data_IF_594883535934
#
_entry.id   IF_594883535934
#
_cell.length_a   1.000
_cell.length_b   1.000
_cell.length_c   1.000
_cell.angle_alpha   90.00
_cell.angle_beta   90.00
_cell.angle_gamma   90.00
#
_symmetry.space_group_name_H-M   'P 1'
#
loop_
_entity.id
_entity.type
_entity.pdbx_description
1 polymer ?
#
# COMPACT_ATOMS: atom_id res chain seq x y z
N UNK A 1 -7.10 -5.28 -6.83
CA UNK A 1 -7.77 -6.29 -6.76
C UNK A 1 -7.17 -7.14 -7.81
N UNK A 2 -6.15 -7.61 -8.07
CA UNK A 2 -5.57 -9.01 -8.71
C UNK A 2 -5.13 -9.60 -7.15
N UNK A 3 -3.73 -8.99 -7.02
CA UNK A 3 -3.37 -10.16 -5.55
C UNK A 3 -4.50 -10.49 -4.38
N UNK A 4 -5.56 -9.59 -4.24
CA UNK A 4 -6.43 -9.55 -3.03
C UNK A 4 -7.42 -10.40 -3.23
N UNK A 5 -7.91 -10.58 -4.48
CA UNK A 5 -8.99 -11.42 -5.31
C UNK A 5 -8.53 -12.79 -5.16
N UNK A 6 -7.00 -12.89 -5.72
CA UNK A 6 -6.85 -14.53 -6.59
C UNK A 6 -7.01 -15.27 -5.79
N UNK A 7 -6.67 -15.10 -4.19
CA UNK A 7 -7.06 -16.21 -3.38
C UNK A 7 -8.48 -16.74 -3.45
N UNK A 8 -9.51 -16.00 -3.55
CA UNK A 8 -10.88 -15.70 -4.40
C UNK A 8 -11.54 -16.99 -5.42
N UNK A 9 -10.53 -17.16 -6.06
CA UNK A 9 -10.73 -18.54 -7.00
C UNK A 9 -10.30 -19.74 -6.39
N UNK A 10 -10.10 -19.68 -5.33
CA UNK A 10 -9.31 -21.25 -4.87
C UNK A 10 -10.51 -21.38 -3.44
N UNK A 11 -11.45 -20.08 -2.73
CA UNK A 11 -12.63 -20.42 -1.75
C UNK A 11 -13.78 -21.59 -2.58
N UNK A 12 -14.25 -21.48 -3.04
CA UNK A 12 -15.62 -22.14 -3.48
C UNK A 12 -15.44 -23.45 -3.38
N UNK A 13 -14.33 -23.71 -3.64
CA UNK A 13 -14.27 -25.85 -3.55
C UNK A 13 -13.47 -26.16 -2.13
N UNK A 14 -13.73 -25.09 -0.60
CA UNK A 14 -13.46 -25.35 0.95
C UNK A 14 -14.43 -24.42 1.52
N UNK A 15 -15.29 -23.91 0.64
CA UNK A 15 -16.61 -23.06 1.50
C UNK A 15 -17.89 -24.22 2.48
N UNK A 16 -17.57 -25.57 1.75
CA UNK A 16 -18.15 -27.09 2.65
C UNK A 16 -17.53 -27.09 3.59
N UNK A 17 -16.80 -27.16 3.99
CA UNK A 17 -15.65 -27.84 5.08
C UNK A 17 -15.63 -26.93 6.38
N UNK A 18 -15.39 -24.99 6.23
CA UNK A 18 -14.79 -24.59 6.98
C UNK A 18 -16.30 -22.98 6.84
N UNK A 19 -16.71 -23.60 8.21
CA UNK A 19 -18.02 -22.69 8.69
C UNK A 19 -17.71 -21.04 8.55
N UNK A 20 -16.29 -20.78 9.19
CA UNK A 20 -15.73 -19.89 9.25
C UNK A 20 -15.20 -19.12 8.29
N UNK A 21 -14.76 -19.78 7.42
CA UNK A 21 -14.71 -19.42 5.62
C UNK A 21 -16.18 -18.70 5.10
N UNK A 22 -16.75 -19.89 5.04
CA UNK A 22 -18.44 -19.77 4.55
C UNK A 22 -19.17 -18.10 4.76
N UNK A 23 -19.07 -18.15 6.31
CA UNK A 23 -19.65 -16.76 6.68
C UNK A 23 -18.70 -15.35 6.65
N UNK A 24 -17.11 -15.16 6.59
CA UNK A 24 -16.53 -14.46 5.93
C UNK A 24 -16.62 -14.10 4.80
N UNK A 25 -17.10 -15.30 3.90
CA UNK A 25 -17.22 -14.99 2.30
C UNK A 25 -18.60 -14.54 2.01
N UNK A 26 -19.62 -14.72 2.97
CA UNK A 26 -21.48 -14.33 2.99
C UNK A 26 -20.98 -12.87 3.51
N UNK A 27 -20.19 -12.55 4.35
CA UNK A 27 -19.42 -11.17 4.54
C UNK A 27 -19.13 -10.23 3.15
N UNK A 28 -17.90 -10.48 3.06
CA UNK A 28 -17.74 -10.35 1.57
C UNK A 28 -18.83 -9.89 0.63
N UNK A 29 -19.35 -10.82 0.09
CA UNK A 29 -20.46 -11.04 -0.57
C UNK A 29 -21.53 -9.63 -0.66
N UNK A 30 -22.04 -10.03 0.34
CA UNK A 30 -22.94 -8.30 1.35
C UNK A 30 -22.40 -7.38 0.93
N UNK A 31 -21.22 -7.05 1.75
CA UNK A 31 -20.50 -5.55 1.58
C UNK A 31 -20.37 -5.35 -0.77
N UNK A 32 -19.85 -6.22 -0.94
CA UNK A 32 -19.55 -5.89 -2.33
C UNK A 32 -20.70 -5.77 -3.27
N UNK A 33 -21.99 -6.65 -2.51
CA UNK A 33 -22.97 -6.35 -3.17
C UNK A 33 -23.69 -4.80 -2.98
N UNK A 34 -24.30 -4.45 -1.35
CA UNK A 34 -24.41 -3.09 -1.26
C UNK A 34 -23.37 -2.24 -1.98
N UNK A 35 -22.03 -2.31 -1.93
CA UNK A 35 -21.05 -1.44 -3.10
C UNK A 35 -21.80 -0.81 -4.79
N UNK A 36 -22.06 -2.63 -4.94
CA UNK A 36 -22.72 -2.42 -6.54
C UNK A 36 -23.88 -1.84 -6.63
N UNK A 37 -24.80 -1.74 -6.20
CA UNK A 37 -26.20 -1.12 -5.66
C UNK A 37 -25.84 0.44 -5.08
N UNK A 38 -24.60 0.45 -4.83
CA UNK A 38 -24.56 2.37 -4.74
C UNK A 38 -25.65 2.97 -3.56
N UNK A 39 -25.86 2.00 -2.54
CA UNK A 39 -26.32 1.92 -1.31
C UNK A 39 -26.20 3.14 -0.40
N UNK A 40 -26.68 3.29 0.42
CA UNK A 40 -25.51 4.14 1.64
C UNK A 40 -24.61 3.23 2.76
N UNK A 41 -23.65 3.68 2.38
CA UNK A 41 -22.38 3.18 3.14
C UNK A 41 -22.80 2.71 4.80
N UNK A 42 -22.70 1.65 5.10
CA UNK A 42 -23.04 1.25 6.83
C UNK A 42 -21.79 0.50 6.89
N UNK A 43 -21.50 1.14 8.28
CA UNK A 43 -20.24 0.80 9.35
C UNK A 43 -20.33 -0.82 9.12
N UNK A 44 -19.49 -1.52 8.67
CA UNK A 44 -19.17 -2.65 8.65
C UNK A 44 -19.54 -3.51 9.89
N UNK A 45 -19.14 -2.81 11.16
CA UNK A 45 -19.48 -2.66 12.19
C UNK A 45 -20.82 -3.18 12.37
N UNK A 46 -21.72 -2.76 12.35
CA UNK A 46 -23.53 -2.03 12.18
C UNK A 46 -23.83 -3.64 11.29
N UNK A 47 -23.19 -4.46 10.92
CA UNK A 47 -23.76 -5.16 9.97
C UNK A 47 -23.62 -6.97 10.64
N UNK A 48 -25.02 -7.59 10.52
CA UNK A 48 -24.98 -8.51 10.81
C UNK A 48 -24.50 -9.37 10.44
N UNK A 49 -24.32 -9.67 8.98
CA UNK A 49 -23.22 -10.38 8.34
C UNK A 49 -21.96 -10.97 9.44
N UNK A 50 -21.50 -9.14 9.39
CA UNK A 50 -19.85 -9.12 9.94
C UNK A 50 -19.67 -9.87 11.12
N UNK A 51 -21.05 -9.40 12.54
CA UNK A 51 -20.85 -9.75 13.82
C UNK A 51 -21.08 -11.60 13.62
N UNK A 52 -21.68 -11.89 12.34
CA UNK A 52 -21.69 -13.22 12.17
C UNK A 52 -20.18 -13.69 11.94
N UNK A 53 -19.52 -13.58 11.05
CA UNK A 53 -18.04 -13.32 10.56
C UNK A 53 -16.94 -13.53 11.43
N UNK A 54 -17.43 -12.59 12.76
CA UNK A 54 -16.74 -12.42 13.58
C UNK A 54 -16.89 -13.45 14.83
N UNK A 55 -17.76 -13.75 15.13
CA UNK A 55 -18.03 -15.00 16.09
C UNK A 55 -17.86 -16.63 15.41
N UNK A 56 -18.38 -17.18 14.53
CA UNK A 56 -17.61 -17.78 13.32
C UNK A 56 -16.16 -17.97 13.59
N UNK A 57 -15.28 -16.92 13.06
CA UNK A 57 -13.84 -17.05 13.57
C UNK A 57 -13.70 -16.89 15.20
N UNK A 58 -14.17 -16.38 15.88
CA UNK A 58 -13.64 -16.40 17.03
C UNK A 58 -13.69 -18.25 17.98
N UNK A 59 -15.18 -18.61 17.21
CA UNK A 59 -15.27 -20.12 17.95
C UNK A 59 -14.14 -20.96 17.19
N UNK A 60 -13.54 -20.87 16.22
CA UNK A 60 -13.08 -21.70 15.50
C UNK A 60 -11.22 -21.13 16.10
N UNK A 61 -10.83 -20.52 16.67
CA UNK A 61 -9.71 -20.08 16.92
C UNK A 61 -9.78 -20.79 18.09
N UNK A 62 -10.84 -20.80 18.82
CA UNK A 62 -10.39 -21.67 20.12
C UNK A 62 -10.49 -23.35 19.73
N UNK A 63 -10.93 -23.79 18.59
CA UNK A 63 -10.66 -25.05 18.24
C UNK A 63 -9.25 -25.62 17.30
N UNK A 64 -9.60 -26.96 17.65
CA UNK A 64 -8.69 -27.13 16.82
C UNK A 64 -7.86 -27.04 15.60
N UNK A 65 -8.83 -26.11 15.03
CA UNK A 65 -8.99 -25.54 13.27
C UNK A 65 -7.85 -24.30 13.00
N UNK A 66 -7.73 -23.38 14.19
CA UNK A 66 -7.14 -22.02 14.84
C UNK A 66 -6.23 -21.48 13.33
N UNK A 67 -5.49 -23.24 13.47
CA UNK A 67 -4.38 -22.83 12.33
C UNK A 67 -4.06 -23.62 11.27
N UNK A 68 -5.19 -23.10 10.75
CA UNK A 68 -5.35 -24.14 8.93
C UNK A 68 -5.55 -22.95 8.05
N UNK A 69 -5.44 -23.24 7.09
CA UNK A 69 -5.11 -22.18 5.86
C UNK A 69 -6.80 -21.81 5.36
N UNK A 70 -7.71 -22.75 6.10
CA UNK A 70 -9.42 -22.34 6.14
C UNK A 70 -9.66 -20.87 7.04
N UNK A 71 -8.99 -20.98 8.09
CA UNK A 71 -8.86 -20.38 9.00
C UNK A 71 -8.10 -18.88 8.66
N UNK A 72 -6.98 -18.93 8.33
CA UNK A 72 -6.11 -18.07 7.54
C UNK A 72 -6.77 -17.30 5.92
N UNK A 73 -7.84 -17.92 5.28
CA UNK A 73 -8.69 -17.22 4.25
C UNK A 73 -9.72 -16.52 5.18
N UNK A 74 -10.26 -17.16 5.87
CA UNK A 74 -11.18 -16.61 6.24
C UNK A 74 -10.78 -15.44 7.31
N UNK A 75 -10.16 -15.05 7.96
CA UNK A 75 -9.20 -13.65 8.11
C UNK A 75 -9.15 -12.93 7.33
N UNK A 76 -8.07 -13.27 6.19
CA UNK A 76 -8.17 -12.52 5.14
C UNK A 76 -9.08 -12.02 4.55
N UNK A 77 -9.85 -13.13 4.18
CA UNK A 77 -11.49 -12.30 3.79
C UNK A 77 -12.06 -10.92 4.59
N UNK A 78 -12.03 -11.55 5.81
CA UNK A 78 -12.16 -10.49 6.88
C UNK A 78 -11.63 -8.64 6.58
N UNK A 79 -10.40 -9.05 6.42
CA UNK A 79 -9.54 -7.87 6.60
C UNK A 79 -9.63 -7.01 5.27
N UNK A 80 -9.82 -8.41 4.24
CA UNK A 80 -9.79 -7.06 2.89
C UNK A 80 -11.51 -6.45 2.79
N UNK A 81 -12.79 -7.21 3.48
CA UNK A 81 -13.76 -6.32 3.65
C UNK A 81 -13.92 -5.14 4.07
N UNK A 82 -12.62 -4.95 5.61
CA UNK A 82 -12.62 -4.06 6.36
C UNK A 82 -11.99 -2.82 5.47
N UNK A 83 -10.24 -3.67 4.48
CA UNK A 83 -9.74 -2.64 3.84
C UNK A 83 -10.58 -1.56 2.89
N UNK A 84 -11.23 -2.23 2.46
CA UNK A 84 -12.10 -2.11 0.99
C UNK A 84 -13.40 -1.40 1.36
N UNK A 85 -14.15 -1.61 2.60
CA UNK A 85 -15.85 -1.10 2.55
C UNK A 85 -15.87 -0.55 3.91
N UNK A 86 -14.83 -0.73 5.03
CA UNK A 86 -15.00 -0.17 6.25
C UNK A 86 -14.23 1.70 6.00
N UNK A 87 -15.05 2.54 6.15
CA UNK A 87 -14.10 3.99 6.87
C UNK A 87 -13.84 3.69 7.97
N UNK A 88 -13.74 3.23 8.83
CA UNK A 88 -13.46 2.64 9.83
C UNK A 88 -11.89 2.77 10.73
N UNK A 89 -11.72 3.11 11.90
CA UNK A 89 -10.52 2.99 12.86
C UNK A 89 -9.65 2.04 13.35
N UNK A 90 -10.09 0.50 13.07
CA UNK A 90 -10.13 -0.44 13.69
C UNK A 90 -8.58 -1.08 12.90
N UNK A 91 -8.30 -1.10 11.54
CA UNK A 91 -7.64 -1.74 10.73
C UNK A 91 -6.04 -2.19 11.41
N UNK A 92 -5.82 -1.68 12.76
CA UNK A 92 -4.28 -1.99 13.13
C UNK A 92 -4.92 -3.09 14.12
N UNK A 93 -5.57 -3.25 14.56
CA UNK A 93 -6.13 -4.22 15.99
C UNK A 93 -6.11 -5.76 15.36
N UNK A 94 -6.44 -6.56 14.11
CA UNK A 94 -6.14 -7.14 13.75
C UNK A 94 -4.60 -7.56 13.00
N UNK A 95 -3.84 -6.60 12.66
CA UNK A 95 -2.58 -7.28 12.21
C UNK A 95 -1.77 -8.13 13.00
N UNK A 96 -1.96 -8.01 14.35
CA UNK A 96 -1.61 -9.13 15.13
C UNK A 96 -1.46 -10.38 15.26
N UNK A 97 -3.16 -10.36 15.34
CA UNK A 97 -3.61 -11.78 15.13
C UNK A 97 -3.21 -12.46 13.67
N UNK A 98 -3.60 -11.73 12.64
CA UNK A 98 -3.01 -12.37 11.20
C UNK A 98 -1.40 -12.62 11.38
N UNK A 99 -0.49 -11.84 11.98
CA UNK A 99 0.72 -12.36 11.95
C UNK A 99 0.95 -13.49 12.93
N UNK A 100 0.27 -13.51 14.15
CA UNK A 100 0.51 -14.57 14.81
C UNK A 100 -0.02 -16.23 14.30
N UNK A 101 -0.45 -15.85 13.54
CA UNK A 101 -1.57 -17.28 12.42
C UNK A 101 -0.31 -17.34 11.29
N UNK A 102 0.39 -16.48 10.70
CA UNK A 102 0.92 -16.96 9.67
C UNK A 102 2.53 -17.81 10.75
N UNK A 103 2.84 -16.95 12.01
CA UNK A 103 3.95 -17.30 12.30
C UNK A 103 3.69 -18.88 12.94
N UNK A 104 2.36 -19.27 13.35
CA UNK A 104 1.72 -20.25 13.74
C UNK A 104 1.83 -21.78 12.50
N UNK A 105 1.55 -21.09 10.90
CA UNK A 105 1.13 -21.98 10.19
C UNK A 105 2.13 -22.14 9.72
N UNK A 106 3.21 -21.05 9.10
CA UNK A 106 4.60 -21.84 8.84
C UNK A 106 4.50 -21.57 7.35
N UNK A 107 5.48 -21.42 6.41
CA UNK A 107 5.04 -21.33 4.83
C UNK A 107 4.27 -22.27 3.89
N UNK A 108 4.15 -22.18 2.65
CA UNK A 108 2.90 -22.62 2.31
C UNK A 108 4.29 -24.01 1.74
N UNK A 109 3.29 -25.13 1.80
CA UNK A 109 3.70 -26.31 1.12
C UNK A 109 4.10 -26.30 -0.37
N UNK A 110 4.73 -27.05 -0.97
CA UNK A 110 5.36 -26.78 -2.19
C UNK A 110 3.34 -27.17 -3.64
N UNK A 111 3.25 -26.65 -3.52
CA UNK A 111 2.33 -26.35 -5.10
C UNK A 111 0.68 -26.12 -4.01
N UNK A 112 1.16 -25.52 -2.68
CA UNK A 112 -0.15 -25.00 -2.43
C UNK A 112 -0.20 -23.42 -2.84
N UNK A 113 -1.24 -23.51 -4.05
CA UNK A 113 -0.88 -22.36 -4.26
C UNK A 113 -2.10 -21.02 -3.69
N UNK A 114 -3.28 -21.59 -2.97
CA UNK A 114 -4.19 -21.04 -2.50
C UNK A 114 -3.27 -19.99 -0.86
N UNK A 115 -2.51 -21.11 -0.16
CA UNK A 115 -2.02 -20.42 0.88
C UNK A 115 -0.56 -19.91 0.25
N UNK A 116 0.24 -19.80 -0.63
CA UNK A 116 1.16 -18.87 -1.45
C UNK A 116 0.82 -17.39 -1.53
N UNK A 117 -0.90 -17.56 -1.92
CA UNK A 117 -1.37 -16.29 -2.46
C UNK A 117 -2.31 -15.86 -1.33
N UNK A 118 -2.77 -16.20 0.07
CA UNK A 118 -3.29 -15.83 1.21
C UNK A 118 -2.20 -14.62 2.01
N UNK A 119 -0.87 -15.33 1.47
CA UNK A 119 0.63 -15.14 2.36
C UNK A 119 0.95 -13.38 1.47
N UNK A 120 0.66 -13.25 0.05
CA UNK A 120 1.09 -12.20 -0.90
C UNK A 120 0.02 -11.36 -0.71
N UNK A 121 -1.36 -11.48 -0.09
CA UNK A 121 -2.64 -10.67 0.25
C UNK A 121 -1.93 -9.93 1.56
N UNK A 122 -2.01 -10.95 2.28
CA UNK A 122 -1.38 -10.32 3.60
C UNK A 122 -0.01 -9.56 3.71
N UNK A 123 0.82 -9.99 2.93
CA UNK A 123 2.16 -8.98 3.45
C UNK A 123 1.71 -7.94 2.78
N UNK A 124 1.21 -7.61 1.62
CA UNK A 124 0.55 -5.66 1.93
C UNK A 124 -0.23 -5.48 2.96
N UNK A 125 -1.06 -6.16 3.69
CA UNK A 125 -1.62 -5.66 4.70
C UNK A 125 -0.92 -5.31 6.23
N UNK A 126 0.35 -6.42 5.77
CA UNK A 126 1.22 -6.27 7.16
C UNK A 126 2.52 -5.53 7.01
N UNK A 127 2.27 -5.06 5.74
CA UNK A 127 3.91 -3.91 5.71
C UNK A 127 3.86 -2.75 6.61
N UNK A 128 2.56 -2.06 7.08
CA UNK A 128 2.89 -0.95 7.34
C UNK A 128 3.20 -1.37 9.36
N UNK A 129 2.51 -2.83 9.63
CA UNK A 129 2.75 -3.34 10.86
C UNK A 129 4.16 -3.17 10.93
N UNK A 130 5.62 -3.76 10.29
CA UNK A 130 6.85 -3.95 10.32
C UNK A 130 7.36 -2.55 10.36
N UNK A 131 6.65 -1.79 9.35
CA UNK A 131 7.10 -0.43 9.38
C UNK A 131 7.49 0.38 10.64
N UNK A 132 5.91 -0.35 11.39
CA UNK A 132 5.87 0.72 12.62
C UNK A 132 6.18 -0.05 14.09
N UNK A 133 6.96 -1.22 13.61
CA UNK A 133 7.19 -2.06 15.01
C UNK A 133 8.93 -1.84 14.89
N UNK A 134 9.38 -1.39 13.98
CA UNK A 134 11.03 -0.96 14.28
C UNK A 134 11.63 -1.87 13.82
N UNK A 135 11.33 -2.70 13.31
CA UNK A 135 11.75 -4.11 12.94
C UNK A 135 12.27 -5.02 14.25
N UNK A 136 11.37 -4.73 15.16
CA UNK A 136 11.43 -5.19 16.81
C UNK A 136 10.29 -6.02 16.86
N UNK A 137 9.86 -6.56 15.71
CA UNK A 137 9.41 -8.08 15.42
C UNK A 137 9.71 -8.90 14.22
N UNK A 138 9.95 -10.32 14.35
CA UNK A 138 10.57 -10.87 12.91
C UNK A 138 9.63 -10.86 12.17
N UNK A 139 9.84 -10.14 10.89
CA UNK A 139 8.89 -10.37 9.70
C UNK A 139 9.08 -11.66 9.55
N UNK A 140 7.98 -12.69 9.14
CA UNK A 140 7.91 -13.88 9.28
C UNK A 140 7.87 -14.39 7.79
N UNK A 141 7.86 -13.29 7.07
CA UNK A 141 8.19 -13.14 5.56
C UNK A 141 9.26 -13.26 5.06
N UNK A 142 10.16 -12.85 5.83
CA UNK A 142 11.84 -12.64 5.49
C UNK A 142 12.72 -14.01 5.42
N UNK A 143 11.92 -15.01 5.29
CA UNK A 143 12.76 -16.72 5.08
C UNK A 143 12.48 -16.85 3.88
N UNK A 144 13.79 -17.73 3.23
CA UNK A 144 13.87 -18.34 2.15
C UNK A 144 12.31 -18.80 1.25
N UNK A 145 11.68 -20.02 2.43
CA UNK A 145 10.82 -20.33 1.82
C UNK A 145 9.46 -19.22 1.55
N UNK A 146 8.97 -18.38 2.20
CA UNK A 146 8.17 -17.10 1.95
C UNK A 146 8.39 -16.86 0.91
N UNK A 147 9.97 -16.04 0.60
CA UNK A 147 10.42 -15.32 -0.48
C UNK A 147 10.16 -16.33 -1.51
N UNK A 148 10.66 -17.50 -1.79
CA UNK A 148 10.46 -18.34 -2.97
C UNK A 148 8.99 -18.46 -3.41
N UNK A 149 8.27 -18.63 -2.15
CA UNK A 149 6.72 -18.90 -2.64
C UNK A 149 5.77 -17.67 -3.38
N UNK A 150 6.26 -16.67 -2.36
CA UNK A 150 5.78 -15.54 -3.17
C UNK A 150 6.44 -15.63 -4.65
N UNK A 151 7.92 -15.42 -4.76
CA UNK A 151 8.51 -15.08 -6.60
C UNK A 151 7.60 -16.24 -6.95
N UNK A 152 7.51 -17.58 -6.89
CA UNK A 152 6.93 -18.85 -7.91
C UNK A 152 5.30 -18.35 -7.44
N UNK A 153 4.41 -17.93 -6.78
CA UNK A 153 3.54 -17.37 -7.20
C UNK A 153 3.04 -16.56 -8.24
N UNK A 154 3.52 -15.20 -7.82
CA UNK A 154 4.36 -13.96 -9.42
C UNK A 154 4.64 -14.73 -10.60
N UNK A 155 5.32 -15.69 -10.33
CA UNK A 155 6.07 -15.78 -11.93
C UNK A 155 4.88 -16.97 -12.72
N UNK A 156 3.81 -18.03 -11.82
CA UNK A 156 3.30 -18.88 -12.00
C UNK A 156 1.64 -18.03 -12.62
N UNK A 157 1.40 -17.05 -11.82
CA UNK A 157 0.45 -15.98 -12.44
C UNK A 157 0.55 -15.26 -13.47
N UNK A 158 1.76 -14.71 -13.78
CA UNK A 158 1.98 -13.94 -15.32
C UNK A 158 3.03 -15.01 -16.47
N UNK A 159 2.70 -16.42 -16.06
CA UNK A 159 2.61 -17.54 -17.02
C UNK A 159 4.33 -17.04 -17.10
N UNK A 160 5.47 -16.22 -16.85
CA UNK A 160 6.84 -15.94 -17.05
C UNK A 160 7.90 -16.68 -15.54
N UNK A 161 7.98 -17.97 -15.76
CA UNK A 161 8.90 -18.45 -14.66
C UNK A 161 10.04 -18.24 -14.82
N UNK A 162 10.74 -17.61 -15.99
CA UNK A 162 12.10 -16.67 -16.04
C UNK A 162 12.36 -15.54 -14.95
N UNK A 163 11.28 -14.99 -14.97
CA UNK A 163 11.08 -13.84 -13.72
C UNK A 163 11.15 -14.32 -12.33
N UNK A 164 10.96 -15.58 -11.91
CA UNK A 164 11.03 -15.72 -10.37
C UNK A 164 12.34 -15.62 -9.67
N UNK A 165 13.46 -15.65 -10.28
CA UNK A 165 14.85 -15.20 -9.83
C UNK A 165 14.71 -13.78 -9.55
N UNK A 166 13.79 -12.57 -10.58
CA UNK A 166 14.09 -11.26 -10.21
C UNK A 166 13.10 -10.94 -9.08
N UNK A 167 12.19 -11.73 -8.76
CA UNK A 167 11.39 -11.58 -8.52
C UNK A 167 11.49 -12.08 -6.53
N UNK A 168 12.36 -12.86 -6.23
CA UNK A 168 13.18 -13.56 -5.18
C UNK A 168 13.85 -12.31 -4.83
N UNK A 169 14.69 -11.69 -5.83
CA UNK A 169 15.22 -10.52 -5.56
C UNK A 169 14.68 -9.12 -4.99
N UNK A 170 13.31 -9.01 -5.47
CA UNK A 170 12.68 -8.08 -5.13
C UNK A 170 12.14 -8.26 -3.65
N UNK A 171 11.58 -9.16 -3.74
CA UNK A 171 10.95 -9.65 -2.31
C UNK A 171 11.82 -9.51 -1.16
N UNK A 172 13.52 -10.01 -1.35
CA UNK A 172 13.95 -9.58 -0.39
C UNK A 172 14.70 -8.02 -0.36
N UNK A 173 14.90 -7.35 -1.13
CA UNK A 173 15.01 -6.39 -1.49
C UNK A 173 14.00 -5.49 -0.33
N UNK A 174 12.65 -5.49 -0.73
CA UNK A 174 11.72 -4.94 0.37
C UNK A 174 11.47 -5.47 1.69
N UNK A 175 11.73 -6.41 2.13
CA UNK A 175 11.98 -7.39 3.37
C UNK A 175 13.26 -6.19 3.97
N UNK A 176 14.30 -6.48 2.95
CA UNK A 176 15.49 -5.38 3.61
C UNK A 176 14.74 -3.81 4.09
N UNK A 177 14.84 -3.51 2.94
CA UNK A 177 13.43 -2.06 3.23
C UNK A 177 12.84 -1.72 4.37
N UNK A 178 11.86 -2.70 5.07
CA UNK A 178 11.31 -2.74 5.65
C UNK A 178 12.36 -2.50 7.54
N UNK A 179 12.90 -3.51 6.60
CA UNK A 179 13.50 -3.92 8.21
C UNK A 179 14.81 -2.15 8.92
N UNK A 180 14.91 -1.67 7.92
CA UNK A 180 15.83 -0.88 7.37
C UNK A 180 15.09 1.07 7.23
N UNK A 181 13.89 0.65 6.56
CA UNK A 181 13.09 1.77 7.20
C UNK A 181 13.38 3.09 8.27
N UNK A 182 12.61 2.23 10.08
CA UNK A 182 12.49 2.80 10.98
C UNK A 182 13.65 3.35 11.23
N UNK A 183 14.70 3.09 11.27
CA UNK A 183 16.48 3.52 10.87
C UNK A 183 16.49 4.78 10.07
N UNK A 184 16.22 5.12 8.79
CA UNK A 184 15.67 5.80 7.83
C UNK A 184 15.10 6.67 8.45
N UNK A 185 14.44 6.78 8.98
CA UNK A 185 12.98 7.78 9.56
C UNK A 185 13.42 8.57 10.77
N UNK A 186 14.09 7.40 11.88
CA UNK A 186 14.73 8.47 12.93
C UNK A 186 15.67 9.13 12.60
N UNK A 187 16.87 8.83 11.52
CA UNK A 187 18.06 9.11 10.74
C UNK A 187 16.99 10.62 10.74
N UNK A 188 16.09 10.86 9.92
CA UNK A 188 16.38 12.03 8.57
C UNK A 188 15.18 12.78 10.26
N UNK A 189 14.25 12.79 11.13
CA UNK A 189 13.80 12.78 11.79
C UNK A 189 14.55 14.14 13.24
N UNK A 190 16.23 13.05 13.55
CA UNK A 190 17.38 13.86 14.56
C UNK A 190 17.88 14.98 14.52
N UNK A 191 18.14 15.33 13.65
CA UNK A 191 18.62 17.04 13.05
C UNK A 191 17.59 17.76 14.10
N UNK A 192 16.42 17.71 13.33
CA UNK A 192 15.65 18.61 14.21
C UNK A 192 15.64 18.40 15.68
N UNK A 193 15.05 17.20 16.19
CA UNK A 193 15.25 16.93 17.68
C UNK A 193 16.41 17.60 18.38
N UNK A 194 17.55 17.25 17.91
CA UNK A 194 19.03 17.65 17.94
C UNK A 194 19.21 19.02 18.16
N UNK A 195 19.12 19.98 17.11
CA UNK A 195 19.02 21.34 16.84
C UNK A 195 17.83 22.06 18.06
N UNK A 196 16.84 21.35 18.51
CA UNK A 196 16.04 21.73 19.21
C UNK A 196 16.55 21.53 20.68
N UNK A 197 17.68 20.75 21.11
CA UNK A 197 18.12 20.26 22.06
C UNK A 197 17.28 19.11 22.51
N UNK A 198 16.37 18.99 21.67
CA UNK A 198 15.45 17.55 22.73
C UNK A 198 16.07 15.95 22.62
N UNK A 199 17.04 15.73 21.85
CA UNK A 199 18.31 15.00 22.10
C UNK A 199 19.86 15.06 22.01
N UNK A 200 20.52 13.97 22.64
CA UNK A 200 21.99 14.21 23.19
C UNK A 200 22.37 13.66 21.90
N UNK A 201 22.13 12.59 21.34
CA UNK A 201 23.08 11.66 20.25
C UNK A 201 22.96 12.11 19.39
N UNK A 202 23.94 12.47 18.47
CA UNK A 202 24.01 12.51 16.97
C UNK A 202 23.78 11.72 15.95
N UNK A 203 22.92 12.59 14.50
CA UNK A 203 22.12 11.62 14.15
C UNK A 203 23.30 10.61 13.44
N UNK A 204 22.44 9.16 13.40
CA UNK A 204 23.34 8.04 12.67
C UNK A 204 23.54 8.43 11.05
N UNK A 205 24.51 8.32 10.47
CA UNK A 205 24.69 8.69 9.42
C UNK A 205 24.16 7.67 8.26
N UNK A 206 22.91 7.67 7.87
CA UNK A 206 22.57 6.97 6.90
C UNK A 206 22.48 7.34 5.33
N UNK A 207 23.56 7.85 4.51
CA UNK A 207 24.41 8.66 3.70
C UNK A 207 24.49 6.68 2.76
N UNK A 208 25.17 6.17 3.18
CA UNK A 208 25.63 4.82 2.80
C UNK A 208 24.55 4.22 2.51
N UNK A 209 23.71 4.07 3.40
CA UNK A 209 22.54 2.93 3.78
C UNK A 209 21.39 3.68 2.33
N UNK A 210 21.16 4.60 2.05
CA UNK A 210 20.43 5.50 0.93
C UNK A 210 20.76 5.32 -0.17
N UNK A 211 22.45 5.73 -0.42
CA UNK A 211 22.90 5.48 -1.85
C UNK A 211 22.59 3.85 -2.21
N UNK A 212 22.80 2.66 -1.07
CA UNK A 212 23.18 1.15 -1.46
C UNK A 212 21.58 1.11 -1.90
N UNK A 213 20.39 1.45 -1.01
CA UNK A 213 19.21 1.23 -1.29
C UNK A 213 19.13 1.38 -2.49
N UNK A 214 19.03 2.91 -2.78
CA UNK A 214 18.61 3.98 -4.65
C UNK A 214 19.67 2.94 -5.91
N UNK A 215 20.75 2.51 -5.38
CA UNK A 215 21.46 1.90 -6.51
C UNK A 215 20.80 0.61 -6.52
N UNK A 216 20.28 -0.77 -5.59
CA UNK A 216 19.63 -1.61 -5.82
C UNK A 216 18.60 -1.46 -6.00
N UNK A 217 17.48 -0.29 -6.04
CA UNK A 217 16.02 0.06 -6.53
C UNK A 217 16.09 0.81 -7.67
N UNK A 218 17.18 1.26 -8.45
CA UNK A 218 17.18 1.35 -9.57
C UNK A 218 17.55 0.41 -10.01
N UNK A 219 18.58 -0.60 -10.09
CA UNK A 219 18.71 -1.88 -10.70
C UNK A 219 17.27 -3.11 -11.00
N UNK A 220 17.10 -3.05 -9.80
CA UNK A 220 15.66 -3.70 -9.57
C UNK A 220 14.41 -3.29 -10.48
N UNK A 221 14.47 -1.92 -10.64
CA UNK A 221 13.44 -1.64 -11.49
C UNK A 221 13.41 -1.70 -12.77
N UNK A 222 15.01 -1.37 -13.23
CA UNK A 222 15.40 -1.58 -14.55
C UNK A 222 15.36 -2.79 -15.40
N UNK A 223 15.61 -4.32 -14.64
CA UNK A 223 15.84 -4.94 -15.03
C UNK A 223 14.91 -5.95 -15.03
N UNK A 224 13.53 -5.59 -14.08
CA UNK A 224 12.11 -5.97 -13.95
C UNK A 224 11.39 -5.35 -15.08
N UNK A 225 11.27 -3.96 -15.37
CA UNK A 225 11.24 -2.99 -16.33
C UNK A 225 11.08 -3.94 -17.95
N UNK A 226 12.74 -4.01 -18.08
CA UNK A 226 13.70 -4.60 -19.11
C UNK A 226 12.73 -6.00 -19.45
N UNK A 227 13.07 -7.08 -18.41
CA UNK A 227 12.35 -8.18 -18.52
C UNK A 227 10.68 -8.55 -19.04
N UNK A 228 10.09 -7.51 -18.35
CA UNK A 228 8.39 -7.46 -18.43
C UNK A 228 8.59 -7.25 -20.23
N UNK A 229 9.10 -6.05 -20.63
CA UNK A 229 8.92 -5.93 -21.94
C UNK A 229 9.05 -7.05 -22.37
N UNK A 230 10.75 -7.93 -22.62
CA UNK A 230 11.33 -8.82 -23.26
C UNK A 230 10.08 -10.19 -23.43
N UNK A 231 9.15 -10.19 -22.37
CA UNK A 231 8.49 -11.29 -22.27
C UNK A 231 6.90 -10.94 -22.43
N UNK A 232 6.89 -9.79 -23.31
CA UNK A 232 5.72 -8.96 -23.58
C UNK A 232 4.40 -8.98 -22.62
N UNK A 233 4.92 -8.27 -21.45
CA UNK A 233 4.05 -8.62 -20.28
C UNK A 233 3.59 -6.87 -19.85
N UNK A 234 4.47 -6.30 -20.55
CA UNK A 234 4.77 -4.74 -20.65
C UNK A 234 4.97 -4.18 -22.23
N UNK A 235 3.81 -3.30 -22.54
CA UNK A 235 4.09 -2.97 -23.78
C UNK A 235 3.88 -1.16 -23.30
N UNK A 236 5.02 -0.37 -24.30
CA UNK A 236 4.69 1.18 -24.69
C UNK A 236 4.12 1.42 -25.40
N UNK A 237 3.59 2.65 -25.20
CA UNK A 237 2.26 2.82 -27.04
C UNK A 237 2.38 4.53 -26.33
N UNK A 238 2.46 5.08 -27.89
CA UNK A 238 2.06 6.62 -27.45
C UNK A 238 0.61 6.79 -26.83
N UNK A 239 0.37 7.86 -26.26
CA UNK A 239 -0.79 8.57 -25.75
C UNK A 239 -0.71 10.34 -26.08
N UNK A 240 -1.61 10.60 -27.18
CA UNK A 240 -1.15 11.96 -27.49
C UNK A 240 -2.89 12.31 -26.62
N UNK A 241 -3.03 11.79 -25.96
CA UNK A 241 -4.21 12.57 -24.90
C UNK A 241 -3.52 12.82 -23.51
N UNK A 242 -2.36 12.04 -23.55
CA UNK A 242 -1.32 12.89 -21.98
C UNK A 242 -0.42 13.22 -22.02
N UNK A 243 -0.02 14.09 -21.23
CA UNK A 243 0.89 15.15 -20.85
C UNK A 243 1.90 14.16 -21.28
N UNK A 244 1.98 13.06 -21.01
CA UNK A 244 3.23 12.20 -20.29
C UNK A 244 3.81 11.55 -22.03
N UNK A 245 2.87 12.28 -22.90
CA UNK A 245 3.26 11.11 -24.47
C UNK A 245 3.05 9.78 -24.33
N UNK A 246 3.51 8.88 -23.60
CA UNK A 246 3.86 7.61 -23.45
C UNK A 246 3.23 7.05 -22.50
N UNK A 247 2.35 5.70 -22.55
CA UNK A 247 1.33 5.06 -21.66
C UNK A 247 2.32 3.57 -21.90
N UNK A 248 2.61 3.01 -20.32
CA UNK A 248 2.20 1.31 -20.06
C UNK A 248 0.98 0.66 -20.05
N UNK A 249 0.93 -0.10 -21.36
CA UNK A 249 -0.12 -1.70 -21.44
C UNK A 249 1.04 -2.70 -20.47
N UNK A 250 0.18 -3.56 -20.03
CA UNK A 250 0.42 -4.79 -18.94
C UNK A 250 -0.97 -5.37 -19.17
N UNK A 251 -0.17 -6.65 -19.27
CA UNK A 251 -1.19 -7.86 -19.15
C UNK A 251 -2.66 -7.85 -18.28
N UNK A 252 -1.89 -7.33 -17.14
CA UNK A 252 -2.76 -8.19 -15.84
C UNK A 252 -2.82 -6.59 -14.58
N UNK A 253 -3.75 -6.32 -13.88
CA UNK A 253 -3.60 -5.68 -12.96
C UNK A 253 -3.03 -5.81 -12.04
N UNK A 254 -2.53 -7.01 -11.63
CA UNK A 254 -1.44 -7.62 -10.84
C UNK A 254 -0.35 -7.13 -11.29
N UNK A 255 0.33 -6.89 -12.25
CA UNK A 255 1.71 -6.62 -13.21
C UNK A 255 2.10 -4.97 -12.73
N UNK A 256 0.85 -4.20 -12.90
CA UNK A 256 1.06 -3.02 -12.74
C UNK A 256 1.29 -2.85 -11.27
N UNK A 257 0.11 -3.39 -10.77
CA UNK A 257 0.37 -3.43 -8.84
C UNK A 257 1.91 -4.17 -8.25
N UNK A 258 2.30 -5.04 -9.01
CA UNK A 258 3.54 -4.88 -8.82
C UNK A 258 4.87 -4.61 -9.01
N UNK A 259 4.80 -3.59 -10.31
CA UNK A 259 5.77 -2.74 -11.01
C UNK A 259 5.46 -1.13 -10.05
N UNK A 260 4.50 -0.53 -9.98
CA UNK A 260 4.48 0.47 -9.03
C UNK A 260 4.63 0.17 -7.95
N UNK A 261 4.37 -0.70 -7.06
CA UNK A 261 4.89 -1.57 -6.20
C UNK A 261 6.64 -1.21 -5.86
N UNK A 262 7.45 -1.15 -6.87
CA UNK A 262 8.65 -1.39 -6.82
C UNK A 262 8.81 0.15 -7.08
N UNK A 263 8.59 0.35 -8.43
CA UNK A 263 8.34 2.25 -8.92
C UNK A 263 7.84 2.70 -7.30
N UNK A 264 7.63 2.80 -6.20
CA UNK A 264 6.91 3.32 -5.11
C UNK A 264 7.85 3.04 -3.83
N UNK A 265 8.73 2.30 -3.87
CA UNK A 265 9.48 2.04 -3.19
C UNK A 265 10.99 2.60 -3.39
N UNK A 266 11.53 3.04 -4.45
CA UNK A 266 12.29 3.64 -5.42
C UNK A 266 12.08 5.36 -5.13
N UNK A 267 10.55 5.56 -5.43
CA UNK A 267 9.95 7.05 -4.88
C UNK A 267 10.80 7.67 -3.18
N UNK A 268 10.05 6.82 -2.37
CA UNK A 268 10.64 6.61 -1.16
C UNK A 268 11.64 6.51 -0.47
N UNK A 269 12.75 5.80 -1.03
CA UNK A 269 13.96 5.67 -1.09
C UNK A 269 15.27 6.91 -1.21
N UNK A 270 13.99 7.45 -2.92
CA UNK A 270 14.12 8.86 -3.42
C UNK A 270 14.56 9.78 -2.63
N UNK A 271 13.03 10.28 -1.95
CA UNK A 271 12.34 11.62 -1.17
C UNK A 271 13.11 11.24 0.60
N UNK A 272 13.63 10.12 0.58
CA UNK A 272 14.40 10.08 1.90
C UNK A 272 15.66 9.93 1.53
N UNK A 273 16.45 10.18 0.63
CA UNK A 273 17.54 10.94 0.64
C UNK A 273 17.68 12.45 -0.20
N UNK A 274 16.68 12.53 -0.37
CA UNK A 274 16.46 14.11 -0.54
C UNK A 274 16.46 14.94 0.27
N UNK A 275 15.37 14.24 1.40
CA UNK A 275 15.25 14.81 2.89
C UNK A 275 16.27 15.16 3.55
N UNK A 276 17.32 13.96 3.63
CA UNK A 276 18.86 13.73 4.15
C UNK A 276 19.58 14.53 4.07
N UNK A 277 20.07 14.30 2.61
CA UNK A 277 20.93 15.66 1.92
C UNK A 277 20.73 17.29 2.24
N UNK A 278 19.45 17.53 2.38
CA UNK A 278 18.53 18.99 2.49
C UNK A 278 19.24 18.99 4.18
N UNK A 279 18.94 17.96 5.03
CA UNK A 279 19.28 18.21 6.52
C UNK A 279 20.68 18.56 6.90
N UNK A 280 21.64 18.02 5.93
CA UNK A 280 23.39 17.94 5.70
C UNK A 280 23.56 19.25 4.85
N UNK A 281 22.49 19.97 4.86
CA UNK A 281 23.45 21.07 3.73
C UNK A 281 24.41 20.82 2.45
N UNK A 282 23.74 19.76 1.82
CA UNK A 282 24.26 19.10 0.65
C UNK A 282 23.65 19.67 -0.75
N UNK A 283 23.28 20.72 -0.78
CA UNK A 283 22.09 21.04 -2.15
C UNK A 283 22.67 20.68 -3.21
N UNK A 284 24.07 20.91 -3.36
CA UNK A 284 24.56 20.39 -4.61
C UNK A 284 23.96 19.16 -5.31
N UNK A 285 23.45 18.39 -4.29
CA UNK A 285 23.12 17.05 -5.07
C UNK A 285 22.21 16.73 -5.12
N UNK A 286 20.90 17.83 -4.47
CA UNK A 286 19.89 18.05 -4.81
C UNK A 286 18.53 18.11 -5.91
N UNK A 287 19.88 18.84 -6.54
CA UNK A 287 18.93 19.07 -8.55
C UNK A 287 18.90 17.54 -8.79
N UNK A 288 20.43 17.12 -9.14
CA UNK A 288 20.26 15.43 -9.39
C UNK A 288 19.83 13.85 -9.09
N UNK A 289 19.27 13.82 -7.27
CA UNK A 289 18.17 13.63 -6.91
C UNK A 289 16.57 13.63 -7.41
N UNK A 290 16.43 15.12 -7.48
CA UNK A 290 15.50 15.62 -8.48
C UNK A 290 15.09 15.44 -9.52
N UNK A 291 15.87 15.54 -10.33
CA UNK A 291 15.93 14.90 -11.81
C UNK A 291 15.71 13.40 -11.61
N UNK A 292 16.47 12.52 -10.96
CA UNK A 292 16.27 11.13 -10.34
C UNK A 292 14.88 10.95 -10.30
N UNK A 293 14.22 11.27 -9.27
CA UNK A 293 13.08 11.45 -8.77
C UNK A 293 11.53 12.09 -9.60
N UNK A 294 12.32 12.98 -10.23
CA UNK A 294 10.80 13.53 -11.30
C UNK A 294 10.85 12.48 -12.58
N UNK A 295 12.21 11.45 -13.00
CA UNK A 295 11.96 10.54 -13.94
C UNK A 295 11.47 9.34 -13.31
N UNK A 296 11.23 8.96 -12.32
CA UNK A 296 10.58 8.09 -11.19
C UNK A 296 9.04 8.31 -11.65
N UNK A 297 8.71 9.49 -11.16
CA UNK A 297 7.23 10.09 -11.17
C UNK A 297 6.42 9.55 -12.54
N UNK A 298 7.60 10.41 -13.83
CA UNK A 298 6.95 10.15 -14.98
C UNK A 298 6.67 8.59 -15.35
N UNK A 299 7.29 7.83 -15.13
CA UNK A 299 7.76 6.50 -15.34
C UNK A 299 6.32 5.72 -14.51
N UNK A 300 6.26 6.27 -13.13
CA UNK A 300 4.93 5.80 -12.71
C UNK A 300 3.55 6.59 -13.21
N UNK A 301 3.40 7.51 -13.77
CA UNK A 301 2.62 8.74 -14.54
C UNK A 301 2.05 7.65 -15.72
N UNK A 302 3.28 7.06 -16.50
CA UNK A 302 2.95 6.02 -17.39
C UNK A 302 1.86 5.23 -17.21
N UNK A 303 1.70 4.53 -16.02
CA UNK A 303 0.42 3.52 -15.87
C UNK A 303 -0.75 4.32 -15.50
N UNK A 304 -0.72 5.39 -15.48
CA UNK A 304 -2.14 6.24 -15.28
C UNK A 304 -3.47 5.70 -16.72
N UNK A 305 -2.70 5.58 -17.64
CA UNK A 305 -4.01 5.27 -18.56
C UNK A 305 -4.37 3.79 -18.53
N UNK A 306 -3.79 3.44 -18.09
CA UNK A 306 -4.52 1.58 -17.80
C UNK A 306 -5.01 2.05 -16.64
N UNK A 307 -4.41 2.23 -15.53
CA UNK A 307 -5.35 2.40 -14.31
C UNK A 307 -7.19 3.10 -14.45
N UNK A 308 -7.44 3.93 -15.33
CA UNK A 308 -8.23 4.76 -16.06
C UNK A 308 -9.06 3.77 -16.09
N UNK A 309 -8.80 2.82 -17.29
CA UNK A 309 -9.53 1.64 -17.72
C UNK A 309 -9.91 0.50 -16.89
N UNK A 310 -9.50 0.48 -15.29
CA UNK A 310 -10.05 -0.31 -14.31
C UNK A 310 -10.77 0.01 -13.27
N UNK A 311 -11.56 -0.84 -12.55
CA UNK A 311 -12.43 -0.16 -11.09
C UNK A 311 -10.77 0.20 -10.42
N UNK A 312 -11.31 1.14 -9.66
CA UNK A 312 -10.72 1.07 -8.24
C UNK A 312 -10.41 -0.04 -7.03
N UNK A 313 -11.18 -0.81 -7.35
CA UNK A 313 -11.03 -2.32 -6.68
C UNK A 313 -10.11 -2.90 -6.93
N UNK A 314 -10.11 -2.78 -8.40
CA UNK A 314 -8.84 -3.68 -9.41
C UNK A 314 -7.69 -3.19 -8.49
N UNK A 315 -7.79 -1.81 -8.77
CA UNK A 315 -5.89 -1.90 -8.36
C UNK A 315 -6.14 -0.33 -7.28
N UNK A 316 -6.12 -0.56 -6.05
CA UNK A 316 -6.12 -0.05 -5.04
C UNK A 316 -4.65 0.73 -4.73
N UNK A 317 -3.59 0.25 -4.75
CA UNK A 317 -2.23 0.29 -4.50
C UNK A 317 -1.58 1.32 -5.47
N UNK A 318 -2.00 0.73 -6.63
CA UNK A 318 -1.71 2.23 -7.71
C UNK A 318 -2.40 3.82 -7.42
N UNK A 319 -3.24 3.81 -6.76
CA UNK A 319 -3.82 5.20 -6.57
C UNK A 319 -3.01 5.67 -5.02
N UNK A 320 -2.76 5.40 -4.91
CA UNK A 320 -1.77 5.47 -3.48
C UNK A 320 -0.50 5.98 -4.11
N UNK A 321 0.95 5.08 -4.94
CA UNK A 321 1.11 5.60 -5.44
C UNK A 321 1.29 6.91 -6.71
N UNK A 322 0.53 6.69 -7.07
CA UNK A 322 0.04 8.33 -8.00
C UNK A 322 -0.08 9.50 -7.15
N UNK A 323 -0.95 9.24 -6.48
CA UNK A 323 -1.05 10.46 -5.08
C UNK A 323 0.08 11.15 -4.47
N UNK A 324 1.31 10.12 -4.04
CA UNK A 324 2.56 10.47 -3.72
C UNK A 324 3.39 11.45 -4.54
N UNK A 325 3.17 10.90 -5.85
CA UNK A 325 3.80 11.83 -6.91
C UNK A 325 3.27 12.88 -7.17
N UNK A 326 2.35 13.37 -6.79
CA UNK A 326 1.23 14.82 -7.47
C UNK A 326 1.65 15.48 -6.94
N UNK A 327 2.91 16.03 -5.97
CA UNK A 327 3.39 17.38 -6.19
C UNK A 327 4.77 17.05 -6.42
N UNK A 328 5.19 16.32 -7.41
CA UNK A 328 6.29 16.77 -8.48
C UNK A 328 6.08 16.60 -9.66
N UNK A 329 4.47 17.07 -10.02
CA UNK A 329 3.58 17.40 -11.39
C UNK A 329 3.73 18.73 -11.90
N UNK A 330 3.61 19.66 -13.00
CA UNK A 330 3.32 20.81 -13.15
C UNK A 330 2.19 21.25 -13.36
N UNK A 331 1.59 22.32 -13.84
CA UNK A 331 0.67 22.71 -13.73
C UNK A 331 -0.87 22.05 -14.38
N UNK A 332 0.07 21.42 -15.73
CA UNK A 332 -0.72 20.71 -16.57
C UNK A 332 -1.12 19.17 -16.46
N UNK A 333 -0.12 18.27 -15.84
CA UNK A 333 0.03 17.18 -15.29
C UNK A 333 -1.08 17.03 -14.00
N UNK A 334 -0.95 17.82 -13.42
CA UNK A 334 -1.90 18.08 -11.95
C UNK A 334 -3.19 17.99 -12.49
N UNK A 335 -3.21 19.16 -13.74
CA UNK A 335 -5.14 19.06 -14.06
C UNK A 335 -5.30 17.46 -14.64
N UNK A 336 -4.35 17.05 -15.09
CA UNK A 336 -4.47 15.53 -15.97
C UNK A 336 -4.69 14.70 -14.96
N UNK A 337 -4.16 14.37 -13.89
CA UNK A 337 -4.06 13.36 -12.78
C UNK A 337 -5.33 13.95 -11.97
N UNK A 338 -6.19 15.19 -11.75
CA UNK A 338 -6.91 15.50 -10.88
C UNK A 338 -8.20 15.06 -11.80
N UNK A 339 -7.97 14.87 -13.20
CA UNK A 339 -9.41 14.46 -13.57
C UNK A 339 -9.38 13.03 -13.70
N UNK A 340 -8.53 12.52 -13.36
CA UNK A 340 -8.20 10.61 -13.46
C UNK A 340 -8.67 10.21 -12.09
N UNK A 341 -8.35 11.25 -10.99
CA UNK A 341 -8.86 10.95 -9.44
C UNK A 341 -10.24 11.39 -9.47
N UNK A 342 -10.75 12.25 -10.02
CA UNK A 342 -11.87 12.26 -9.82
C UNK A 342 -12.92 11.35 -10.33
N UNK A 343 -12.18 10.46 -11.58
CA UNK A 343 -13.18 9.08 -12.41
C UNK A 343 -13.10 8.04 -11.27
N UNK A 344 -11.53 8.24 -10.78
CA UNK A 344 -11.37 6.89 -9.41
C UNK A 344 -12.81 7.23 -8.46
N UNK A 345 -12.56 8.18 -7.68
CA UNK A 345 -13.39 8.87 -7.15
C UNK A 345 -15.03 9.11 -7.28
N UNK A 346 -15.18 8.79 -7.91
CA UNK A 346 -16.76 9.21 -8.44
C UNK A 346 -16.79 7.45 -8.42
N UNK A 347 -16.36 6.38 -8.06
CA UNK A 347 -16.89 4.80 -8.19
C UNK A 347 -16.38 4.86 -6.57
N UNK A 348 -16.21 5.46 -5.56
CA UNK A 348 -16.34 5.45 -4.08
C UNK A 348 -17.03 6.43 -4.13
N UNK A 349 -18.09 7.34 -4.15
CA UNK A 349 -18.91 8.41 -3.75
C UNK A 349 -20.18 8.26 -4.08
N UNK A 350 -21.45 8.04 -3.22
CA UNK A 350 -22.62 7.83 -3.93
C UNK A 350 -23.27 9.26 -4.72
N UNK A 351 -24.66 8.51 -5.39
CA UNK A 351 -25.03 9.00 -6.24
C UNK A 351 -25.47 10.71 -5.83
N UNK A 352 -25.22 10.95 -4.47
CA UNK A 352 -26.14 12.30 -4.13
C UNK A 352 -24.84 12.52 -4.06
N UNK A 353 -23.61 12.58 -3.59
CA UNK A 353 -21.88 12.98 -3.54
C UNK A 353 -21.77 13.83 -4.62
N UNK A 354 -21.93 12.51 -5.95
CA UNK A 354 -21.73 12.65 -7.47
C UNK A 354 -22.93 13.86 -7.87
N UNK A 355 -24.23 13.70 -7.64
CA UNK A 355 -24.63 15.29 -8.06
C UNK A 355 -24.36 16.48 -7.27
N UNK A 356 -23.89 16.45 -5.90
CA UNK A 356 -23.62 18.17 -5.20
C UNK A 356 -21.83 17.94 -5.74
N UNK A 357 -21.08 16.99 -6.29
CA UNK A 357 -19.73 17.43 -6.85
C UNK A 357 -19.65 17.75 -8.26
N UNK A 358 -20.59 17.50 -8.89
CA UNK A 358 -20.82 17.97 -10.43
C UNK A 358 -21.92 19.50 -10.32
N UNK A 359 -22.12 19.91 -9.16
CA UNK A 359 -22.68 21.11 -9.36
C UNK A 359 -22.19 22.33 -8.64
N UNK A 360 -20.92 21.25 -7.28
CA UNK A 360 -19.83 22.48 -7.03
C UNK A 360 -19.11 22.78 -8.42
N UNK A 361 -18.84 21.77 -9.30
CA UNK A 361 -17.93 21.79 -10.29
C UNK A 361 -18.58 22.87 -11.40
N UNK A 362 -19.90 23.03 -11.87
CA UNK A 362 -20.50 23.30 -12.74
C UNK A 362 -20.10 25.08 -11.65
N UNK A 363 -20.31 25.33 -10.49
CA UNK A 363 -20.34 26.46 -10.12
C UNK A 363 -18.87 26.84 -10.02
N UNK A 364 -17.81 26.56 -9.85
CA UNK A 364 -16.18 26.64 -10.06
C UNK A 364 -16.56 27.09 -11.82
N UNK A 365 -16.50 26.08 -12.60
CA UNK A 365 -15.98 26.91 -14.25
C UNK A 365 -16.93 27.79 -14.22
N UNK A 366 -18.09 28.36 -13.86
CA UNK A 366 -18.44 29.83 -13.83
C UNK A 366 -18.03 30.41 -12.62
N UNK A 367 -17.07 30.62 -12.38
CA UNK A 367 -16.35 31.44 -11.21
C UNK A 367 -15.38 31.19 -12.06
N UNK A 368 -14.54 30.47 -12.38
CA UNK A 368 -13.05 30.38 -13.15
C UNK A 368 -13.50 31.68 -14.99
N UNK A 369 -14.88 31.12 -15.37
CA UNK A 369 -14.68 32.04 -16.66
C UNK A 369 -14.93 33.47 -16.55
N UNK A 370 -14.93 33.91 -15.02
CA UNK A 370 -15.37 35.25 -14.62
C UNK A 370 -13.77 35.52 -14.10
N UNK A 371 -12.71 35.11 -14.24
CA UNK A 371 -11.51 35.46 -13.80
C UNK A 371 -9.90 35.37 -14.18
N UNK A 372 -10.22 35.50 -15.26
CA UNK A 372 -8.73 35.14 -16.28
C UNK A 372 -7.95 36.55 -15.63
N UNK A 373 -7.47 36.51 -14.60
CA UNK A 373 -6.12 37.85 -14.41
C UNK A 373 -5.09 37.15 -13.76
N UNK A 374 -4.10 36.77 -14.12
CA UNK A 374 -2.84 36.27 -14.32
C UNK A 374 -2.20 36.08 -12.63
N UNK A 375 -1.76 34.30 -12.39
CA UNK A 375 -0.60 33.76 -11.74
C UNK A 375 0.08 33.24 -12.09
N UNK A 376 1.40 33.49 -12.56
CA UNK A 376 2.35 32.23 -12.62
C UNK A 376 3.06 32.45 -11.72
N UNK A 377 3.54 30.48 -11.34
CA UNK A 377 3.75 29.76 -9.96
C UNK A 377 4.98 29.54 -10.25
N UNK A 378 6.22 29.82 -9.53
CA UNK A 378 7.13 29.15 -9.39
C UNK A 378 7.43 28.07 -8.50
N UNK A 379 7.61 27.47 -8.30
CA UNK A 379 7.46 26.22 -7.26
C UNK A 379 9.15 26.43 -6.93
N UNK A 380 9.34 26.35 -5.10
CA UNK A 380 10.81 26.42 -4.77
C UNK A 380 10.80 24.94 -4.31
N UNK A 381 12.12 24.38 -3.97
CA UNK A 381 12.53 23.05 -3.21
C UNK A 381 12.26 22.93 -1.88
N UNK A 382 11.75 23.69 -1.18
CA UNK A 382 11.33 23.81 0.04
C UNK A 382 9.77 23.36 0.08
N UNK A 383 9.14 23.33 -0.52
CA UNK A 383 7.90 22.72 -0.82
C UNK A 383 7.52 21.58 -0.86
N UNK A 384 8.85 20.93 -1.66
CA UNK A 384 8.69 19.22 -1.82
C UNK A 384 8.95 18.33 -0.68
N UNK A 385 9.59 19.34 0.48
CA UNK A 385 10.27 18.93 1.83
C UNK A 385 8.69 18.86 3.13
N UNK A 386 7.59 19.67 2.43
CA UNK A 386 6.76 20.03 2.98
C UNK A 386 5.68 19.14 3.45
N UNK A 387 5.71 18.50 2.00
CA UNK A 387 4.45 17.96 1.34
C UNK A 387 5.07 16.82 1.61
N UNK A 388 6.09 16.15 2.12
CA UNK A 388 6.15 14.69 2.12
C UNK A 388 6.39 14.85 3.83
N UNK A 389 6.77 16.00 4.52
CA UNK A 389 6.15 15.61 6.01
C UNK A 389 5.05 15.75 6.31
N UNK A 390 4.22 16.41 5.28
CA UNK A 390 2.55 16.34 5.74
C UNK A 390 1.92 15.40 4.98
N UNK A 391 2.37 14.30 4.26
CA UNK A 391 1.98 13.42 3.92
C UNK A 391 2.35 12.05 4.71
N UNK A 392 3.98 12.26 5.00
CA UNK A 392 4.31 11.04 6.34
C UNK A 392 3.04 11.63 7.38
N UNK A 393 3.49 12.51 8.11
CA UNK A 393 2.69 13.16 9.20
C UNK A 393 1.38 12.77 8.94
N UNK A 394 0.91 12.95 8.40
CA UNK A 394 -0.50 12.28 8.24
C UNK A 394 -1.09 10.66 7.89
N UNK A 395 0.39 10.18 7.67
CA UNK A 395 0.31 8.96 7.43
C UNK A 395 1.00 8.25 8.92
N UNK A 396 1.46 9.17 9.47
CA UNK A 396 2.58 8.57 10.89
C UNK A 396 1.62 9.48 12.50
N UNK A 397 0.62 9.95 12.24
CA UNK A 397 0.06 11.11 13.24
C UNK A 397 -1.20 10.57 13.44
N UNK A 398 -2.13 10.22 12.44
CA UNK A 398 -3.29 8.90 13.00
C UNK A 398 -2.25 7.31 13.28
N UNK A 399 -1.46 7.41 13.22
CA UNK A 399 -0.35 6.42 13.68
C UNK A 399 0.12 6.36 15.24
N UNK A 400 0.19 7.40 16.04
CA UNK A 400 1.04 7.54 17.18
C UNK A 400 -0.17 7.69 17.88
N UNK A 401 -1.23 8.80 17.70
CA UNK A 401 -2.14 8.65 18.48
C UNK A 401 -2.95 7.61 19.28
N UNK A 402 -2.90 6.42 18.43
CA UNK A 402 -3.31 5.35 18.59
C UNK A 402 -2.75 4.40 19.67
N UNK A 403 -1.01 4.83 20.08
CA UNK A 403 -0.05 3.86 20.55
C UNK A 403 -0.54 4.73 22.13
N UNK A 404 -0.65 5.66 22.20
CA UNK A 404 -1.08 6.78 23.35
C UNK A 404 -2.55 5.84 23.96
N UNK A 405 -3.60 5.67 23.09
CA UNK A 405 -4.63 5.45 23.88
C UNK A 405 -4.18 3.85 24.23
N UNK A 406 -3.53 2.90 23.17
CA UNK A 406 -2.96 1.62 23.82
C UNK A 406 -2.31 1.41 25.12
N UNK A 407 -1.89 2.08 25.34
CA UNK A 407 -1.42 1.92 26.99
C UNK A 407 -1.77 2.55 28.34
N UNK A 408 -3.06 2.68 27.87
CA UNK A 408 -3.85 3.34 28.85
C UNK A 408 -4.88 2.44 29.70
N UNK A 409 -4.76 0.99 29.46
CA UNK A 409 -5.28 0.38 29.25
C UNK A 409 -4.98 -1.24 30.17
N UNK A 410 -3.76 -1.27 31.21
CA UNK A 410 -3.99 -2.34 31.76
C UNK A 410 -3.53 -1.39 33.67
N UNK A 411 -3.93 -1.60 34.30
CA UNK A 411 -4.05 -1.57 35.24
C UNK A 411 -4.96 -1.88 36.54
N UNK A 412 -5.77 -2.74 36.94
CA UNK A 412 -6.53 -3.10 37.79
C UNK A 412 -6.69 -4.55 37.84
N UNK A 413 -5.58 -4.03 39.06
CA UNK A 413 -5.03 -4.51 40.04
C UNK A 413 -5.78 -5.94 40.65
N UNK A 414 -6.71 -7.28 41.36
CA UNK A 414 -6.95 -8.23 41.40
C UNK A 414 -6.58 -8.29 42.47
N UNK A 415 -7.15 -8.05 44.10
CA UNK A 415 -6.47 -8.44 45.36
C UNK A 415 -7.58 -9.64 45.90
N UNK A 416 -6.55 -10.77 45.57
CA UNK A 416 -6.85 -12.18 46.73
C UNK A 416 -6.82 -11.83 47.64
N UNK A 417 -8.09 -12.20 48.77
CA UNK A 417 -8.32 -12.39 49.75
C UNK A 417 -8.14 -14.10 49.78
N UNK A 418 -7.14 -14.21 50.64
CA UNK A 418 -6.96 -15.71 51.44
C UNK A 418 -7.93 -16.15 52.22
N UNK A 419 -8.94 -17.36 52.93
CA UNK A 419 -9.15 -17.64 53.82
C UNK A 419 -7.62 -18.60 54.34
#
# INVERSE_FOLDING_TARGET
MVIHIEPFKYLPARLGDSACLLDASALLCNVWDIYRRNEKKILLSHMPAYGKAIHSLARTLESDKAYTVDTLAAVTVIQQAELYFDQGNSRLQHEKGLMTLFSRIGPPKPGDKLHARLGMAAYVLLLPHWIASGGGTTNVFDTPEWISAFAGSVADYLNAEKLKPLLEEAFDFYNTLCARFPQILQAIKAPSAYSLGLSTSKPYDVTRLLQGLAAKSEQACSELLKKMKENNLLKEEEDPESPFMLKYWVLTPFSCQFLLGLLTVRLIILLASLKWNSTQGKSEKAAALFATLRTTCLTIWRFIPFLRDHDLLTVPLPRQSISSTFAFANAQEKDYMIGVFEKLDLFQTTNNDRIKALRSRALIERDKSASWINVDATVTEDSAGDLFHGWLNKFLSRRMSQRIQSSSFVSTTTSYKRN
#
